data_IF_925727890401
#
_entry.id   IF_925727890401
#
_cell.length_a   1.000
_cell.length_b   1.000
_cell.length_c   1.000
_cell.angle_alpha   90.00
_cell.angle_beta   90.00
_cell.angle_gamma   90.00
#
_symmetry.space_group_name_H-M   'P 1'
#
loop_
_entity.id
_entity.type
_entity.pdbx_description
1 polymer ?
#
# COMPACT_ATOMS: atom_id res chain seq x y z
N UNK A 1 -10.32 -14.16 18.70
CA UNK A 1 -9.29 -14.21 17.88
C UNK A 1 -8.84 -12.78 17.91
N UNK A 2 -9.71 -11.86 18.82
CA UNK A 2 -9.02 -10.57 19.15
C UNK A 2 -7.82 -10.46 20.13
N UNK A 3 -7.86 -11.60 21.43
CA UNK A 3 -6.62 -11.29 22.19
C UNK A 3 -5.21 -11.28 21.89
N UNK A 4 -4.88 -11.35 20.39
CA UNK A 4 -3.13 -11.61 19.98
C UNK A 4 -3.14 -10.85 18.66
N UNK A 5 -2.22 -9.91 18.57
CA UNK A 5 -1.90 -9.46 17.27
C UNK A 5 -1.89 -10.44 16.22
N UNK A 6 -1.65 -11.00 16.11
CA UNK A 6 -1.62 -12.51 14.91
C UNK A 6 -2.86 -12.96 14.50
N UNK A 7 -3.89 -12.85 15.34
CA UNK A 7 -4.91 -13.66 14.98
C UNK A 7 -5.87 -12.21 14.90
N UNK A 8 -6.23 -11.05 15.14
CA UNK A 8 -6.70 -10.28 15.41
C UNK A 8 -7.66 -10.01 13.93
N UNK A 9 -6.73 -9.90 13.08
CA UNK A 9 -7.53 -9.02 11.66
C UNK A 9 -7.86 -10.66 11.31
N UNK A 10 -8.15 -11.33 11.70
CA UNK A 10 -8.76 -12.51 11.24
C UNK A 10 -10.55 -12.51 11.54
N UNK A 11 -10.81 -11.41 12.40
CA UNK A 11 -12.28 -11.31 13.19
C UNK A 11 -13.05 -10.07 12.26
N UNK A 12 -14.10 -10.31 11.47
CA UNK A 12 -14.72 -9.16 11.16
C UNK A 12 -14.79 -8.29 12.26
N UNK A 13 -15.07 -8.48 13.47
CA UNK A 13 -15.14 -7.33 14.67
C UNK A 13 -13.82 -6.35 14.85
N UNK A 14 -13.00 -6.77 14.75
CA UNK A 14 -11.59 -6.09 14.51
C UNK A 14 -11.97 -5.15 13.42
N UNK A 15 -12.28 -5.05 12.42
CA UNK A 15 -12.07 -3.93 11.69
C UNK A 15 -13.17 -2.76 12.00
N UNK A 16 -14.27 -3.44 12.65
CA UNK A 16 -15.80 -2.62 12.83
C UNK A 16 -15.02 -1.52 14.04
N UNK A 17 -14.52 -2.40 14.75
CA UNK A 17 -14.14 -1.44 16.06
C UNK A 17 -12.84 -0.44 15.59
N UNK A 18 -12.04 -0.49 14.41
CA UNK A 18 -11.23 0.30 14.30
C UNK A 18 -11.36 1.26 13.39
N UNK A 19 -12.80 0.72 12.99
CA UNK A 19 -13.64 1.53 12.06
C UNK A 19 -14.42 2.65 12.54
N UNK A 20 -14.73 2.54 14.17
CA UNK A 20 -15.45 3.28 14.81
C UNK A 20 -14.82 4.27 15.06
N UNK A 21 -13.38 3.55 15.65
CA UNK A 21 -12.14 4.60 16.33
C UNK A 21 -11.60 5.51 15.43
N UNK A 22 -11.62 4.87 14.33
CA UNK A 22 -11.24 6.11 12.87
C UNK A 22 -11.91 7.21 12.76
N UNK A 23 -13.41 6.82 12.71
CA UNK A 23 -14.51 7.95 12.94
C UNK A 23 -14.49 8.80 13.80
N UNK A 24 -14.43 9.09 15.01
CA UNK A 24 -14.25 9.89 15.81
C UNK A 24 -12.82 10.68 15.61
N UNK A 25 -12.09 10.02 15.06
CA UNK A 25 -10.60 11.29 14.81
C UNK A 25 -11.16 11.19 13.77
N UNK A 26 -11.38 11.03 12.36
CA UNK A 26 -12.12 11.94 11.79
C UNK A 26 -13.08 12.88 11.81
N UNK A 27 -14.02 12.66 12.55
CA UNK A 27 -14.85 13.89 13.00
C UNK A 27 -13.98 15.16 13.90
N UNK A 28 -12.79 14.89 14.76
CA UNK A 28 -11.89 15.26 15.12
C UNK A 28 -11.32 16.49 13.89
N UNK A 29 -10.83 15.67 12.67
CA UNK A 29 -9.95 16.47 11.94
C UNK A 29 -11.04 17.18 10.96
N UNK A 30 -12.46 17.32 11.37
CA UNK A 30 -13.37 18.59 10.94
C UNK A 30 -12.70 19.50 11.70
N UNK A 31 -12.20 20.02 12.68
CA UNK A 31 -12.08 21.04 13.18
C UNK A 31 -10.52 21.49 13.55
N UNK A 32 -10.01 20.83 11.77
CA UNK A 32 -8.46 21.04 11.94
C UNK A 32 -8.97 22.28 10.04
N UNK A 33 -7.93 23.12 10.39
CA UNK A 33 -7.89 24.03 9.31
C UNK A 33 -7.34 23.72 7.98
N UNK A 34 -8.05 23.29 7.10
CA UNK A 34 -8.38 22.43 5.69
C UNK A 34 -7.22 23.17 4.68
N UNK A 35 -5.88 22.41 4.22
CA UNK A 35 -5.27 23.27 3.71
C UNK A 35 -5.60 24.09 2.19
N UNK A 36 -5.05 25.19 2.08
CA UNK A 36 -5.47 26.36 1.35
C UNK A 36 -4.74 26.32 -0.22
N UNK A 37 -5.53 26.64 -1.38
CA UNK A 37 -4.67 26.45 -2.40
C UNK A 37 -3.15 26.73 -2.43
N UNK A 38 -3.12 27.77 -1.73
CA UNK A 38 -1.55 27.99 -2.20
C UNK A 38 -0.26 27.14 -1.16
N UNK A 39 -0.56 26.48 -0.41
CA UNK A 39 -0.08 25.40 0.36
C UNK A 39 0.09 23.98 -0.25
N UNK A 40 -1.11 23.95 -1.16
CA UNK A 40 -1.05 22.55 -2.28
C UNK A 40 -0.64 23.05 -3.54
N UNK A 41 -0.64 24.12 -3.84
CA UNK A 41 0.27 24.59 -4.96
C UNK A 41 1.79 24.64 -5.63
N UNK A 42 1.92 23.43 -5.86
CA UNK A 42 3.61 23.99 -6.36
C UNK A 42 3.50 24.88 -7.62
N UNK A 43 3.82 26.02 -7.24
CA UNK A 43 4.42 26.82 -8.46
C UNK A 43 5.78 26.57 -9.64
N UNK A 44 4.98 26.59 -10.38
CA UNK A 44 5.84 26.25 -11.79
C UNK A 44 5.95 24.85 -12.16
N UNK A 45 5.40 23.89 -11.30
CA UNK A 45 5.32 22.31 -11.85
C UNK A 45 3.96 21.59 -12.11
N UNK A 46 3.66 21.17 -13.54
CA UNK A 46 2.49 20.77 -13.40
C UNK A 46 2.69 19.40 -13.95
N UNK A 47 2.06 18.23 -13.16
CA UNK A 47 1.82 17.07 -13.79
C UNK A 47 0.80 17.00 -15.48
N UNK A 48 1.23 16.47 -16.36
CA UNK A 48 0.87 16.64 -18.01
C UNK A 48 0.05 15.34 -18.04
N UNK A 49 0.77 14.70 -17.32
CA UNK A 49 -0.26 12.86 -18.25
C UNK A 49 0.49 11.95 -17.19
N UNK A 50 -0.13 11.15 -16.74
CA UNK A 50 0.24 9.35 -16.11
C UNK A 50 -0.27 8.38 -16.30
N UNK A 51 0.59 7.44 -16.86
CA UNK A 51 0.05 6.34 -17.83
C UNK A 51 0.35 5.14 -16.35
N UNK A 52 -0.34 4.28 -16.37
CA UNK A 52 0.21 3.26 -15.68
C UNK A 52 -0.11 1.66 -16.33
N UNK A 53 0.75 0.65 -16.40
CA UNK A 53 0.64 -0.32 -17.02
C UNK A 53 -0.31 -1.17 -16.73
N UNK A 54 -0.84 -2.26 -17.08
CA UNK A 54 -2.36 -3.35 -16.76
C UNK A 54 -1.84 -3.40 -15.37
N UNK A 55 -2.89 -3.83 -14.54
CA UNK A 55 -2.87 -3.75 -13.46
C UNK A 55 -3.76 -5.61 -13.19
N UNK A 56 -2.56 -6.90 -12.98
CA UNK A 56 -3.19 -7.82 -12.60
C UNK A 56 -2.57 -8.49 -11.57
N UNK A 57 -3.94 -9.26 -10.85
CA UNK A 57 -3.69 -10.43 -9.57
C UNK A 57 -3.63 -11.86 -10.20
N UNK A 58 -3.45 -12.44 -9.50
CA UNK A 58 -3.38 -13.70 -9.36
C UNK A 58 -3.21 -14.42 -7.93
N UNK A 59 -3.29 -15.70 -7.68
CA UNK A 59 -3.03 -16.73 -6.52
C UNK A 59 -1.69 -17.04 -6.68
N UNK A 60 -0.77 -17.24 -6.04
CA UNK A 60 0.91 -18.57 -6.11
C UNK A 60 0.54 -18.69 -4.24
N UNK A 61 0.90 -20.43 -5.08
CA UNK A 61 1.50 -21.15 -3.74
C UNK A 61 2.67 -20.82 -3.19
N UNK A 62 2.70 -20.41 -1.94
CA UNK A 62 3.57 -19.87 -1.02
C UNK A 62 3.84 -20.89 0.54
N UNK A 63 4.79 -21.44 0.65
CA UNK A 63 4.76 -22.28 1.76
C UNK A 63 6.03 -21.39 3.05
N UNK A 64 5.76 -22.18 4.04
CA UNK A 64 6.07 -21.72 5.05
C UNK A 64 6.28 -23.01 6.87
N UNK A 65 7.60 -22.96 7.00
CA UNK A 65 7.63 -24.05 8.09
C UNK A 65 6.96 -23.78 9.14
N UNK A 66 6.21 -24.73 9.47
CA UNK A 66 5.02 -25.35 10.71
C UNK A 66 5.52 -26.11 11.68
N UNK A 67 6.94 -26.16 11.38
CA UNK A 67 7.61 -27.74 12.62
C UNK A 67 7.21 -27.29 13.88
N UNK A 68 7.11 -26.27 14.35
CA UNK A 68 7.18 -25.85 15.75
C UNK A 68 5.61 -26.07 16.30
N UNK A 69 4.62 -26.39 15.41
CA UNK A 69 3.54 -26.79 15.77
C UNK A 69 3.40 -28.42 15.96
N UNK A 70 4.10 -29.25 15.67
CA UNK A 70 4.55 -30.57 16.38
C UNK A 70 5.35 -30.45 17.00
N UNK A 71 5.45 -32.03 17.90
CA UNK A 71 6.31 -32.64 18.48
C UNK A 71 7.22 -33.30 17.83
N UNK A 72 8.51 -33.30 18.11
CA UNK A 72 9.62 -34.15 17.70
C UNK A 72 9.72 -35.32 19.16
N UNK A 73 10.70 -36.45 18.70
CA UNK A 73 10.92 -37.21 19.48
C UNK A 73 12.63 -36.92 19.45
N UNK A 74 13.47 -37.23 20.41
CA UNK A 74 14.48 -37.20 20.90
C UNK A 74 15.38 -37.46 19.74
N UNK A 75 15.15 -38.80 19.14
CA UNK A 75 16.12 -39.21 18.07
C UNK A 75 15.92 -37.93 16.66
N UNK A 76 14.46 -37.87 16.22
CA UNK A 76 14.59 -36.20 15.32
C UNK A 76 15.27 -35.45 15.93
N UNK A 77 15.19 -34.74 17.21
CA UNK A 77 15.97 -33.86 17.33
C UNK A 77 17.11 -33.80 17.26
N UNK A 78 18.16 -35.23 17.45
CA UNK A 78 19.63 -35.38 16.89
C UNK A 78 19.63 -35.71 16.02
N UNK A 79 19.06 -35.98 15.04
CA UNK A 79 19.06 -36.14 13.12
C UNK A 79 18.51 -35.03 12.55
N UNK A 80 18.44 -34.04 13.52
CA UNK A 80 17.96 -32.05 12.35
C UNK A 80 16.83 -32.94 11.55
N UNK A 81 15.68 -33.44 12.01
CA UNK A 81 14.65 -33.71 11.16
C UNK A 81 13.23 -32.64 11.75
N UNK A 82 13.97 -31.80 12.40
CA UNK A 82 13.04 -30.43 12.79
C UNK A 82 12.36 -29.48 12.22
N UNK A 83 12.66 -29.60 10.85
CA UNK A 83 12.22 -28.44 10.06
C UNK A 83 11.29 -29.38 8.61
N UNK A 84 10.75 -30.25 8.72
CA UNK A 84 10.18 -30.87 7.82
C UNK A 84 8.64 -30.57 7.38
N UNK A 85 8.06 -29.93 8.70
CA UNK A 85 6.45 -29.89 8.27
C UNK A 85 6.02 -28.48 7.92
N UNK A 86 5.81 -28.26 6.34
CA UNK A 86 5.72 -27.40 5.28
C UNK A 86 3.85 -27.18 5.61
N UNK A 87 3.54 -25.83 5.32
CA UNK A 87 2.35 -25.77 4.83
C UNK A 87 2.31 -24.69 3.92
N UNK A 88 1.48 -25.29 2.65
CA UNK A 88 1.47 -24.69 1.44
C UNK A 88 0.01 -23.78 1.30
N UNK A 89 -0.15 -22.60 0.78
CA UNK A 89 -1.40 -21.78 0.89
C UNK A 89 -1.36 -21.24 -0.15
N UNK A 90 -2.09 -20.81 -1.28
CA UNK A 90 -2.16 -19.77 -2.40
C UNK A 90 -2.50 -18.48 -1.66
N UNK A 91 -1.52 -17.44 -1.48
CA UNK A 91 -1.68 -16.15 -1.69
C UNK A 91 -2.00 -15.21 -2.67
N UNK A 92 -3.05 -14.20 -2.54
CA UNK A 92 -3.01 -12.90 -3.38
C UNK A 92 -1.73 -12.40 -3.92
N UNK A 93 -1.17 -12.11 -5.20
CA UNK A 93 -0.06 -11.60 -5.59
C UNK A 93 -0.99 -11.15 -7.03
N UNK A 94 0.64 -10.12 -7.22
CA UNK A 94 0.33 -9.48 -8.39
C UNK A 94 1.44 -8.86 -9.87
N UNK A 95 1.25 -8.75 -10.76
CA UNK A 95 2.24 -8.62 -11.65
C UNK A 95 3.05 -7.34 -11.31
N UNK A 96 4.46 -6.82 -11.31
CA UNK A 96 4.90 -5.83 -11.29
C UNK A 96 4.77 -4.74 -12.35
N UNK A 97 4.66 -3.79 -12.22
CA UNK A 97 3.68 -2.48 -13.31
C UNK A 97 4.45 -1.72 -12.96
N UNK A 98 4.58 -0.52 -14.10
CA UNK A 98 5.23 0.79 -14.08
C UNK A 98 4.25 1.76 -13.92
N UNK A 99 4.67 3.11 -13.35
CA UNK A 99 3.74 4.39 -13.40
C UNK A 99 4.77 5.39 -13.62
N UNK A 100 4.30 5.70 -15.29
CA UNK A 100 4.72 6.38 -16.18
C UNK A 100 4.13 7.84 -16.04
N UNK A 101 4.70 8.75 -15.10
CA UNK A 101 4.68 9.96 -14.69
C UNK A 101 4.84 11.76 -15.46
N UNK A 102 4.63 12.25 -16.40
CA UNK A 102 5.34 13.48 -17.31
C UNK A 102 4.79 14.37 -16.41
N UNK A 103 6.22 15.60 -16.50
CA UNK A 103 5.86 16.71 -15.78
C UNK A 103 6.41 17.83 -16.39
N UNK A 104 6.26 19.21 -16.33
CA UNK A 104 6.25 20.27 -16.96
C UNK A 104 6.87 20.66 -15.83
N UNK A 105 7.84 21.79 -15.99
CA UNK A 105 8.67 22.12 -15.56
C UNK A 105 8.82 23.80 -15.50
N UNK A 106 8.91 24.57 -15.00
CA UNK A 106 9.29 26.23 -15.44
C UNK A 106 10.90 26.23 -14.60
N UNK A 107 11.09 25.27 -13.09
CA UNK A 107 12.17 25.66 -12.69
C UNK A 107 12.79 23.96 -12.54
N UNK A 108 14.54 23.92 -12.00
CA UNK A 108 14.65 22.94 -11.07
C UNK A 108 14.31 22.93 -10.15
N UNK A 109 14.29 22.06 -9.26
CA UNK A 109 13.72 21.94 -7.82
C UNK A 109 13.93 20.65 -7.01
N UNK A 110 14.36 20.35 -6.44
CA UNK A 110 13.53 19.01 -5.37
C UNK A 110 12.06 18.55 -5.09
N UNK A 111 11.82 17.80 -5.36
CA UNK A 111 10.45 17.46 -5.97
C UNK A 111 9.92 16.10 -4.63
N UNK A 112 9.12 16.03 -4.12
CA UNK A 112 8.49 14.99 -3.36
C UNK A 112 7.33 14.33 -4.59
N UNK A 113 7.08 13.02 -4.34
CA UNK A 113 6.16 12.36 -5.34
C UNK A 113 5.83 11.55 -4.27
N UNK A 114 4.24 11.48 -4.61
CA UNK A 114 3.40 10.41 -3.55
C UNK A 114 2.23 10.05 -4.42
N UNK A 115 2.08 8.26 -4.70
CA UNK A 115 1.19 7.96 -5.04
C UNK A 115 0.22 7.70 -4.52
N UNK A 116 -1.13 7.66 -4.54
CA UNK A 116 -2.28 6.77 -3.84
C UNK A 116 -3.23 5.86 -5.04
N UNK A 117 -3.52 4.80 -4.02
CA UNK A 117 -4.96 4.25 -4.67
C UNK A 117 -6.11 4.81 -4.10
N UNK A 118 -7.20 4.68 -4.65
CA UNK A 118 -8.46 5.30 -3.81
C UNK A 118 -9.53 4.52 -4.21
N UNK A 119 -10.96 4.38 -4.19
CA UNK A 119 -11.97 3.68 -4.93
C UNK A 119 -12.75 5.00 -5.80
N UNK A 120 -12.81 4.14 -7.02
CA UNK A 120 -13.57 5.34 -7.94
C UNK A 120 -15.04 5.45 -7.79
N UNK A 121 -15.50 4.51 -7.30
CA UNK A 121 -16.89 4.43 -7.06
C UNK A 121 -17.62 4.05 -5.60
N UNK A 122 -18.60 4.45 -5.18
CA UNK A 122 -19.50 3.20 -4.11
C UNK A 122 -19.28 1.78 -4.18
N UNK A 123 -20.28 1.75 -3.28
CA UNK A 123 -20.80 -0.06 -3.69
C UNK A 123 -22.38 -0.04 -4.37
N UNK A 124 -22.76 0.91 -4.58
CA UNK A 124 -23.82 1.46 -5.82
C UNK A 124 -23.76 2.25 -6.99
N UNK A 125 -22.01 1.78 -7.44
CA UNK A 125 -21.90 2.28 -8.66
C UNK A 125 -21.80 3.66 -9.07
N UNK A 126 -22.08 4.72 -7.82
CA UNK A 126 -22.16 6.02 -7.87
C UNK A 126 -20.22 6.96 -7.61
N UNK A 127 -20.12 7.53 -8.43
CA UNK A 127 -18.84 8.20 -8.16
C UNK A 127 -18.74 8.76 -7.46
N UNK A 128 -17.53 8.70 -6.27
CA UNK A 128 -16.74 9.02 -5.05
C UNK A 128 -16.45 10.99 -5.55
N UNK A 129 -16.88 11.57 -4.31
CA UNK A 129 -16.29 12.88 -4.08
C UNK A 129 -15.48 12.56 -3.42
N UNK A 130 -14.09 14.26 -3.43
CA UNK A 130 -13.03 13.99 -2.63
C UNK A 130 -13.26 14.60 -1.47
N UNK A 131 -14.41 15.32 -0.77
CA UNK A 131 -14.29 15.78 -0.06
C UNK A 131 -15.02 14.85 1.11
N UNK A 132 -15.87 13.93 0.55
CA UNK A 132 -16.46 12.62 1.30
C UNK A 132 -15.67 11.27 1.63
N UNK A 133 -14.65 11.19 0.54
CA UNK A 133 -13.59 9.61 0.72
C UNK A 133 -12.31 9.89 0.48
N UNK A 134 -11.99 11.00 1.07
CA UNK A 134 -10.59 11.74 1.72
C UNK A 134 -9.28 10.49 2.28
N UNK A 135 -10.30 10.04 2.75
CA UNK A 135 -9.98 9.22 4.03
C UNK A 135 -9.84 7.20 3.34
N UNK A 136 -10.49 7.20 2.11
CA UNK A 136 -10.17 6.06 1.33
C UNK A 136 -9.17 5.85 0.51
N UNK A 137 -7.98 7.48 0.68
CA UNK A 137 -6.90 6.74 -0.42
C UNK A 137 -5.60 6.14 0.15
N UNK A 138 -5.33 5.23 0.17
CA UNK A 138 -4.52 3.86 0.67
C UNK A 138 -2.60 4.72 -0.50
N UNK A 139 -1.79 4.98 0.76
CA UNK A 139 -0.69 5.15 0.06
C UNK A 139 0.33 4.42 -0.87
N UNK A 140 0.49 4.07 -1.76
CA UNK A 140 1.33 3.41 -2.26
C UNK A 140 3.07 3.37 -2.25
N UNK A 141 3.09 4.63 -2.58
CA UNK A 141 4.84 4.85 -2.48
C UNK A 141 4.76 6.81 -2.01
N UNK A 142 6.39 6.62 -1.77
CA UNK A 142 6.85 8.22 -1.37
C UNK A 142 8.16 8.06 -1.62
N UNK A 143 8.78 8.92 -2.63
CA UNK A 143 10.13 9.10 -3.18
C UNK A 143 10.44 10.59 -3.25
N UNK A 144 11.72 11.25 -3.37
CA UNK A 144 12.21 12.20 -3.81
C UNK A 144 12.83 12.17 -4.79
N UNK A 145 12.82 13.17 -6.02
CA UNK A 145 13.02 13.00 -7.59
C UNK A 145 13.42 14.85 -7.61
N UNK A 146 14.32 15.28 -8.35
CA UNK A 146 15.04 16.16 -9.03
C UNK A 146 14.41 16.62 -10.72
N UNK A 147 13.56 17.18 -10.72
CA UNK A 147 13.01 18.21 -11.94
C UNK A 147 14.21 19.30 -12.30
N UNK A 148 13.93 18.68 -13.81
CA UNK A 148 14.73 20.02 -14.51
C UNK A 148 13.80 20.41 -15.32
N UNK A 149 14.09 22.14 -15.65
CA UNK A 149 13.19 23.13 -16.17
C UNK A 149 12.99 22.15 -17.45
N UNK A 150 11.63 22.03 -18.21
CA UNK A 150 10.81 21.67 -19.13
C UNK A 150 10.47 20.37 -18.87
N UNK A 151 10.06 19.42 -19.60
CA UNK A 151 9.55 18.09 -20.00
C UNK A 151 10.76 17.13 -19.00
N UNK A 152 9.86 16.50 -17.94
CA UNK A 152 10.57 15.39 -17.13
C UNK A 152 9.62 14.17 -16.99
N UNK A 153 10.68 13.12 -17.61
CA UNK A 153 9.57 11.64 -17.20
C UNK A 153 10.25 10.97 -16.08
N UNK A 154 9.02 10.59 -15.34
CA UNK A 154 9.73 9.53 -14.17
C UNK A 154 8.68 8.11 -14.70
N UNK A 155 9.63 7.03 -14.52
CA UNK A 155 9.10 5.88 -14.40
C UNK A 155 9.25 5.07 -13.28
N UNK A 156 7.93 4.60 -12.76
CA UNK A 156 8.38 4.26 -11.30
C UNK A 156 7.72 2.90 -11.19
N UNK A 157 8.25 1.49 -10.95
CA UNK A 157 8.37 0.32 -10.82
C UNK A 157 7.03 0.06 -9.43
N UNK A 158 6.33 -1.27 -9.46
CA UNK A 158 5.83 -1.18 -8.24
C UNK A 158 6.80 -1.79 -7.31
N UNK A 159 8.03 -2.58 -8.11
CA UNK A 159 9.07 -3.14 -6.86
C UNK A 159 9.26 -2.03 -6.21
N UNK A 160 9.85 -0.71 -6.31
CA UNK A 160 10.57 0.20 -6.13
C UNK A 160 9.51 0.93 -4.98
N UNK A 161 8.34 0.77 -4.31
CA UNK A 161 7.65 1.59 -3.91
C UNK A 161 7.68 1.04 -2.40
N UNK A 162 8.08 2.27 -1.59
CA UNK A 162 8.49 2.12 -0.39
C UNK A 162 7.91 1.50 0.99
N UNK A 163 6.55 1.40 0.55
CA UNK A 163 5.04 1.17 1.19
C UNK A 163 5.30 -0.13 1.46
N UNK A 164 5.95 -1.26 0.69
CA UNK A 164 6.27 -2.66 0.67
C UNK A 164 7.34 -3.42 0.94
N UNK A 165 6.98 -4.33 0.92
CA UNK A 165 8.45 -5.35 0.86
C UNK A 165 8.38 -7.02 0.52
N UNK A 166 9.61 -7.35 0.51
CA UNK A 166 9.50 -8.86 -0.07
C UNK A 166 8.74 -9.71 0.99
N UNK A 167 8.80 -10.82 0.67
CA UNK A 167 8.03 -11.71 1.35
C UNK A 167 9.80 -12.38 2.22
N UNK A 168 8.96 -12.63 3.59
CA UNK A 168 10.14 -13.10 4.52
C UNK A 168 10.53 -14.83 4.12
N UNK A 169 12.00 -15.07 4.22
CA UNK A 169 12.57 -15.92 3.15
C UNK A 169 12.75 -17.21 5.09
#
# INVERSE_FOLDING_TARGET
AMDFYQTSLRDPAFYQLYNRIVEYIVEFKQYLKPYTQDKLYFDGVKITDVKVDKLTTFFENFEFDASNSVYFSKEEIKNNHVHDVKVRQPRLNHSPFNVNIEVDSNVASDAVVKIFLAPKYDDNGIPLTLEDNWMKFFELDWFTTKLTAGQNKIIRNSNEFVIFKEDSV
#
